data_IF_297579946598
#
_entry.id   IF_297579946598
#
_cell.length_a   1.000
_cell.length_b   1.000
_cell.length_c   1.000
_cell.angle_alpha   90.00
_cell.angle_beta   90.00
_cell.angle_gamma   90.00
#
_symmetry.space_group_name_H-M   'P 1'
#
loop_
_entity.id
_entity.type
_entity.pdbx_description
1 polymer ?
#
# COMPACT_ATOMS: atom_id res chain seq x y z
N UNK A 1 -2.59 12.36 -19.60
CA UNK A 1 -3.68 12.17 -19.30
C UNK A 1 -4.02 11.41 -18.03
N UNK A 2 -4.47 11.32 -17.03
CA UNK A 2 -4.92 9.55 -16.75
C UNK A 2 -6.75 10.08 -16.23
N UNK A 3 -7.17 8.85 -16.82
CA UNK A 3 -8.96 8.52 -16.85
C UNK A 3 -9.02 8.20 -14.94
N UNK A 4 -9.77 8.82 -14.31
CA UNK A 4 -9.91 8.45 -13.19
C UNK A 4 -11.74 7.60 -12.94
N UNK A 5 -12.44 8.20 -13.73
CA UNK A 5 -14.13 7.55 -13.82
C UNK A 5 -14.59 8.03 -15.26
N UNK A 6 -15.32 6.69 -15.66
CA UNK A 6 -15.87 6.78 -16.54
C UNK A 6 -17.26 7.00 -16.90
N UNK A 7 -18.00 7.46 -15.15
CA UNK A 7 -19.09 7.49 -15.24
C UNK A 7 -19.39 9.61 -14.80
N UNK A 8 -19.50 10.32 -15.91
CA UNK A 8 -19.85 11.60 -15.73
C UNK A 8 -20.46 12.03 -14.44
N UNK A 9 -21.38 11.37 -13.32
CA UNK A 9 -21.97 11.43 -12.78
C UNK A 9 -20.97 11.72 -11.40
N UNK A 10 -19.92 11.02 -11.34
CA UNK A 10 -19.49 10.83 -9.85
C UNK A 10 -18.44 12.37 -9.71
N UNK A 11 -18.69 12.39 -8.60
CA UNK A 11 -18.11 13.89 -7.70
C UNK A 11 -16.86 13.20 -6.77
N UNK A 12 -16.07 13.61 -7.15
CA UNK A 12 -14.94 13.24 -6.41
C UNK A 12 -14.43 13.55 -4.96
N UNK A 13 -15.27 13.34 -4.38
CA UNK A 13 -16.05 13.49 -2.75
C UNK A 13 -15.29 12.53 -1.84
N UNK A 14 -15.33 12.67 -0.15
CA UNK A 14 -14.67 11.61 0.32
C UNK A 14 -15.21 10.54 0.06
N UNK A 15 -16.32 10.47 -0.44
CA UNK A 15 -17.49 9.55 -0.29
C UNK A 15 -17.00 8.30 -1.81
N UNK A 16 -17.14 8.93 -2.30
CA UNK A 16 -16.42 8.20 -3.82
C UNK A 16 -15.20 7.31 -3.49
N UNK A 17 -13.93 8.26 -3.08
CA UNK A 17 -12.63 7.62 -2.42
C UNK A 17 -12.81 6.56 -1.61
N UNK A 18 -13.98 6.76 -0.62
CA UNK A 18 -14.09 5.94 0.44
C UNK A 18 -14.34 4.61 -0.66
N UNK A 19 -15.78 4.61 -1.51
CA UNK A 19 -15.92 3.07 -2.10
C UNK A 19 -14.82 2.83 -2.92
N UNK A 20 -13.91 3.51 -3.39
CA UNK A 20 -12.53 3.18 -4.08
C UNK A 20 -12.01 2.62 -3.29
N UNK A 21 -11.38 2.75 -2.30
CA UNK A 21 -10.51 2.30 -0.86
C UNK A 21 -11.58 1.05 -0.48
N UNK A 22 -13.02 0.56 -0.20
CA UNK A 22 -13.80 -0.65 -0.16
C UNK A 22 -13.52 -1.78 -1.22
N UNK A 23 -13.42 -1.17 -2.78
CA UNK A 23 -13.25 -2.15 -3.91
C UNK A 23 -12.08 -2.73 -3.82
N UNK A 24 -11.17 -1.42 -3.73
CA UNK A 24 -9.76 -1.77 -3.92
C UNK A 24 -9.14 -3.52 -2.53
N UNK A 25 -9.71 -3.16 -1.43
CA UNK A 25 -9.74 -3.80 -0.21
C UNK A 25 -10.41 -5.33 -0.49
N UNK A 26 -11.70 -5.08 -0.73
CA UNK A 26 -12.65 -6.06 -0.94
C UNK A 26 -11.88 -7.53 -1.98
N UNK A 27 -11.35 -6.42 -2.92
CA UNK A 27 -10.88 -7.34 -4.14
C UNK A 27 -9.53 -8.37 -3.84
N UNK A 28 -8.84 -7.46 -2.33
CA UNK A 28 -7.76 -8.09 -2.09
C UNK A 28 -8.24 -9.46 -0.82
N UNK A 29 -8.79 -9.27 -0.11
CA UNK A 29 -9.61 -10.58 0.43
C UNK A 29 -10.61 -11.52 -0.56
N UNK A 30 -10.91 -11.15 -1.88
CA UNK A 30 -11.65 -12.20 -2.74
C UNK A 30 -10.24 -13.16 -3.05
N UNK A 31 -8.65 -12.78 -3.18
CA UNK A 31 -7.85 -13.74 -4.31
C UNK A 31 -6.99 -13.51 -3.55
N UNK A 32 -6.56 -13.49 -2.11
CA UNK A 32 -5.43 -13.46 -1.18
C UNK A 32 -6.15 -14.32 0.04
N UNK A 33 -5.30 -15.47 0.62
CA UNK A 33 -5.68 -16.30 1.73
C UNK A 33 -5.57 -15.00 3.35
N UNK A 34 -6.80 -15.51 3.90
CA UNK A 34 -6.83 -14.43 5.11
C UNK A 34 -4.79 -14.09 6.41
N UNK A 35 -4.84 -15.38 5.95
CA UNK A 35 -3.46 -15.02 6.86
C UNK A 35 -2.17 -14.15 5.94
N UNK A 36 -2.36 -13.75 4.56
CA UNK A 36 -1.50 -12.75 3.21
C UNK A 36 -1.83 -11.65 3.58
N UNK A 37 -3.18 -11.55 3.96
CA UNK A 37 -3.48 -9.80 4.24
C UNK A 37 -3.09 -9.08 4.66
N UNK A 38 -2.17 -9.62 6.28
CA UNK A 38 -1.21 -8.82 6.56
C UNK A 38 0.29 -8.15 6.13
N UNK A 39 0.32 -8.98 4.93
CA UNK A 39 1.63 -8.42 4.09
C UNK A 39 1.07 -8.68 2.59
N UNK A 40 0.53 -7.85 2.19
CA UNK A 40 -0.01 -7.67 0.60
C UNK A 40 0.12 -5.82 0.46
N UNK A 41 0.05 -5.94 -1.47
CA UNK A 41 -0.49 -4.79 -2.01
C UNK A 41 -1.78 -4.56 -1.59
N UNK A 42 -2.08 -3.42 -1.21
CA UNK A 42 -3.45 -3.24 -0.97
C UNK A 42 -4.21 -2.44 -2.11
N UNK A 43 -3.05 -1.33 -2.67
CA UNK A 43 -3.34 -0.50 -3.89
C UNK A 43 -2.28 -0.41 -4.80
N UNK A 44 -2.79 -0.96 -6.31
CA UNK A 44 -1.60 -1.53 -6.88
C UNK A 44 -2.53 -0.31 -8.31
N UNK A 45 -1.99 1.33 -7.75
CA UNK A 45 -2.00 2.29 -8.89
C UNK A 45 -3.45 2.38 -9.93
N UNK A 46 -2.75 2.04 -11.49
CA UNK A 46 -4.30 2.15 -12.45
C UNK A 46 -4.88 0.77 -12.45
N UNK A 47 -4.54 -0.24 -11.98
CA UNK A 47 -5.13 -1.68 -11.88
C UNK A 47 -6.60 -1.05 -10.68
N UNK A 48 -5.96 -0.52 -9.55
CA UNK A 48 -7.16 0.09 -8.59
C UNK A 48 -7.89 1.12 -8.75
N UNK A 49 -7.73 1.82 -10.00
CA UNK A 49 -8.08 3.16 -10.75
C UNK A 49 -7.54 4.48 -9.36
N UNK A 50 -6.28 4.36 -8.98
CA UNK A 50 -5.71 5.38 -8.05
C UNK A 50 -4.28 5.87 -9.03
N UNK A 51 -4.13 6.38 -10.24
CA UNK A 51 -3.17 6.49 -10.66
C UNK A 51 -1.93 7.32 -10.01
N UNK A 52 -1.01 6.27 -9.88
CA UNK A 52 0.74 6.31 -9.68
C UNK A 52 0.38 6.59 -7.84
N UNK A 53 -0.34 5.76 -7.15
CA UNK A 53 -0.43 5.54 -5.79
C UNK A 53 -0.45 3.90 -5.76
N UNK A 54 0.68 3.34 -5.09
CA UNK A 54 0.80 2.30 -4.87
C UNK A 54 1.12 2.38 -2.58
N UNK A 55 0.32 1.20 -2.47
CA UNK A 55 -0.03 1.13 -1.09
C UNK A 55 0.01 -0.29 -0.69
N UNK A 56 1.41 -0.73 0.23
CA UNK A 56 1.94 -2.16 0.62
C UNK A 56 1.33 -1.78 1.95
N UNK A 57 0.73 -3.58 2.57
CA UNK A 57 1.05 -3.07 3.92
C UNK A 57 1.83 -4.77 4.58
N UNK A 58 2.10 -3.77 5.39
CA UNK A 58 3.30 -4.81 6.50
C UNK A 58 3.24 -4.63 7.87
N UNK A 59 2.26 -5.92 7.98
CA UNK A 59 1.67 -6.70 9.60
C UNK A 59 0.20 -4.43 9.79
N UNK A 60 1.01 -3.92 10.54
CA UNK A 60 -0.12 -2.71 10.82
C UNK A 60 0.31 -1.41 10.33
N UNK A 61 1.55 -1.49 9.35
CA UNK A 61 2.07 -0.48 8.88
C UNK A 61 1.37 -0.50 7.56
N UNK A 62 1.12 0.83 6.93
CA UNK A 62 0.53 0.70 5.47
C UNK A 62 1.56 1.86 5.01
N UNK A 63 2.82 1.20 3.91
CA UNK A 63 3.88 2.06 2.95
C UNK A 63 3.04 2.69 1.96
N UNK A 64 3.32 3.75 1.56
CA UNK A 64 2.96 4.53 0.33
C UNK A 64 3.71 4.87 -0.67
N UNK A 65 3.99 4.80 -1.84
CA UNK A 65 4.49 5.78 -3.03
C UNK A 65 2.94 6.23 -3.70
N UNK A 66 3.93 7.85 -3.76
CA UNK A 66 2.78 8.84 -4.31
C UNK A 66 3.57 9.29 -5.40
N UNK A 67 3.58 8.95 -6.61
CA UNK A 67 4.00 8.94 -8.34
C UNK A 67 3.11 10.38 -9.11
N UNK A 68 2.25 10.69 -8.53
CA UNK A 68 1.40 11.87 -9.44
C UNK A 68 1.39 12.36 -8.96
N UNK A 69 0.74 14.48 -9.08
CA UNK A 69 0.55 15.49 -8.91
C UNK A 69 -1.04 15.51 -8.18
N UNK A 70 -1.90 14.74 -9.03
CA UNK A 70 -3.48 14.20 -8.29
C UNK A 70 -3.51 13.32 -6.89
N UNK A 71 -2.95 12.12 -6.87
CA UNK A 71 -2.59 11.44 -5.85
C UNK A 71 -1.96 12.31 -4.63
N UNK A 72 -1.00 13.09 -5.12
CA UNK A 72 -0.11 13.77 -3.85
C UNK A 72 -1.02 14.78 -3.21
N UNK A 73 -2.00 15.31 -4.11
CA UNK A 73 -3.04 16.87 -3.62
C UNK A 73 -3.91 15.68 -3.09
N UNK A 74 -4.49 14.44 -3.05
CA UNK A 74 -5.31 13.89 -2.40
C UNK A 74 -5.02 12.84 -1.27
N UNK A 75 -3.91 13.09 -0.95
CA UNK A 75 -3.46 12.27 0.35
C UNK A 75 -4.22 12.75 1.58
N UNK A 76 -4.10 14.08 1.91
CA UNK A 76 -4.75 14.44 3.03
C UNK A 76 -6.68 13.81 3.13
N UNK A 77 -7.05 13.24 2.18
CA UNK A 77 -8.18 13.06 2.10
C UNK A 77 -8.10 11.35 2.24
N UNK A 78 -7.36 10.92 1.42
CA UNK A 78 -7.09 9.65 1.21
C UNK A 78 -6.26 8.53 1.97
N UNK A 79 -5.28 9.29 2.77
CA UNK A 79 -4.40 8.45 3.82
C UNK A 79 -5.60 8.03 5.02
N UNK A 80 -6.00 9.25 5.57
CA UNK A 80 -7.12 8.77 6.76
C UNK A 80 -8.02 7.67 6.11
N UNK A 81 -8.69 8.11 4.82
CA UNK A 81 -9.82 7.03 4.09
C UNK A 81 -9.34 5.40 4.87
N UNK A 82 -8.36 5.44 3.72
CA UNK A 82 -6.93 4.19 4.08
C UNK A 82 -7.03 3.23 5.39
N UNK A 83 -6.82 3.74 6.36
CA UNK A 83 -6.73 3.66 7.39
C UNK A 83 -8.26 3.33 8.11
N UNK A 84 -9.27 4.40 8.04
CA UNK A 84 -10.15 3.72 8.75
C UNK A 84 -11.13 2.75 7.73
N UNK A 85 -10.75 2.74 6.18
CA UNK A 85 -11.86 1.14 5.53
C UNK A 85 -11.03 0.02 6.17
N UNK A 86 -9.92 -0.06 6.16
CA UNK A 86 -9.36 -1.47 7.29
C UNK A 86 -9.58 -1.54 8.24
N UNK A 87 -9.17 -0.70 9.16
CA UNK A 87 -9.74 -0.67 10.50
C UNK A 87 -11.16 -1.12 10.73
N UNK A 88 -12.55 -0.65 9.97
CA UNK A 88 -13.57 -0.56 9.98
C UNK A 88 -13.89 -2.25 9.69
N UNK A 89 -12.82 -3.16 8.64
CA UNK A 89 -12.99 -4.46 8.35
C UNK A 89 -11.99 -5.46 9.31
N UNK A 90 -11.98 -4.54 10.77
CA UNK A 90 -11.24 -5.52 11.44
C UNK A 90 -9.37 -5.56 11.52
N UNK A 91 -9.27 -4.25 10.60
CA UNK A 91 -7.50 -4.79 10.54
C UNK A 91 -6.97 -3.44 11.84
N UNK A 92 -5.68 -3.74 11.96
CA UNK A 92 -4.61 -3.35 12.95
C UNK A 92 -4.08 -2.37 11.91
N UNK A 93 -4.30 -0.81 11.96
CA UNK A 93 -3.37 0.21 11.38
C UNK A 93 -2.73 0.84 12.39
N UNK A 94 -1.24 1.03 12.84
CA UNK A 94 -0.75 1.79 13.84
C UNK A 94 -0.21 2.94 13.18
N UNK A 95 -0.22 2.93 11.62
CA UNK A 95 0.59 4.15 10.95
C UNK A 95 0.40 3.91 9.40
N UNK A 96 0.84 5.53 9.14
CA UNK A 96 0.84 5.27 7.06
C UNK A 96 2.47 5.88 7.18
N UNK A 97 3.65 5.60 6.53
CA UNK A 97 4.72 5.86 6.19
C UNK A 97 4.49 5.82 4.48
N UNK A 98 5.19 7.07 4.23
CA UNK A 98 5.34 7.60 2.45
C UNK A 98 6.92 6.94 2.49
N UNK A 99 7.22 6.69 1.15
CA UNK A 99 8.71 6.26 0.66
C UNK A 99 7.98 6.25 -0.45
N UNK A 100 8.19 7.48 -1.41
CA UNK A 100 8.37 7.57 -2.58
C UNK A 100 9.58 7.78 -3.47
N UNK A 101 9.51 7.15 -4.74
CA UNK A 101 10.71 6.86 -5.41
C UNK A 101 11.27 8.72 -6.23
N UNK A 102 12.48 9.11 -5.52
CA UNK A 102 12.69 10.15 -5.84
C UNK A 102 13.17 11.07 -7.36
N UNK A 103 14.26 9.94 -8.10
CA UNK A 103 13.80 10.07 -9.43
C UNK A 103 12.22 10.37 -10.18
N UNK A 104 11.45 9.43 -9.91
CA UNK A 104 10.15 9.47 -10.60
C UNK A 104 9.65 10.05 -10.10
N UNK A 105 9.79 11.31 -8.30
CA UNK A 105 8.26 12.20 -8.31
C UNK A 105 9.01 13.33 -9.10
N UNK A 106 10.81 13.87 -9.10
CA UNK A 106 11.43 14.34 -10.08
C UNK A 106 10.55 15.10 -11.17
N UNK A 107 9.98 13.95 -11.66
CA UNK A 107 9.90 13.96 -13.30
C UNK A 107 8.33 14.43 -13.61
N UNK A 108 7.84 14.19 -12.44
CA UNK A 108 6.21 15.11 -12.01
C UNK A 108 6.57 16.77 -11.07
N UNK A 109 7.66 16.59 -11.22
CA UNK A 109 7.81 18.15 -10.07
C UNK A 109 7.39 17.82 -9.18
N UNK A 110 7.05 16.43 -8.33
CA UNK A 110 7.20 16.91 -7.07
C UNK A 110 8.42 16.65 -6.12
N UNK A 111 7.77 17.51 -5.09
CA UNK A 111 9.50 17.47 -4.16
C UNK A 111 9.16 16.11 -3.16
N UNK A 112 10.85 15.83 -2.99
CA UNK A 112 10.59 14.65 -2.45
C UNK A 112 9.88 14.30 -0.71
N UNK A 113 9.16 13.41 -0.72
CA UNK A 113 8.40 12.98 0.71
C UNK A 113 9.21 12.05 1.52
N UNK A 114 9.32 11.18 2.29
CA UNK A 114 9.84 10.33 2.93
C UNK A 114 9.83 10.55 4.48
N UNK A 115 8.99 9.62 4.77
CA UNK A 115 8.66 9.83 6.65
C UNK A 115 7.02 9.60 7.10
N UNK A 116 6.74 9.59 8.04
CA UNK A 116 5.57 9.56 8.91
C UNK A 116 4.36 10.40 8.24
N UNK A 117 3.40 9.72 7.64
CA UNK A 117 2.19 10.65 7.16
C UNK A 117 1.67 10.77 8.84
N UNK A 118 1.40 12.45 8.93
CA UNK A 118 0.47 12.28 10.17
C UNK A 118 -1.13 12.49 10.43
N UNK A 119 -1.48 11.40 10.87
CA UNK A 119 -2.57 10.68 10.99
C UNK A 119 -3.23 11.80 11.86
N UNK A 120 -4.71 12.31 11.36
CA UNK A 120 -5.39 13.33 12.43
C UNK A 120 -5.61 12.90 13.60
N UNK A 121 -4.74 13.70 14.76
CA UNK A 121 -5.29 12.70 16.55
C UNK A 121 -4.69 11.66 16.91
N UNK A 122 -3.81 11.11 15.98
CA UNK A 122 -2.96 9.85 16.49
C UNK A 122 -1.16 9.93 15.88
N UNK A 123 -0.58 9.31 17.20
CA UNK A 123 0.73 9.10 17.24
C UNK A 123 1.54 8.25 16.21
N UNK A 124 2.06 7.91 15.89
CA UNK A 124 2.69 6.96 14.84
C UNK A 124 4.17 5.78 15.55
N UNK A 125 4.38 5.15 15.01
CA UNK A 125 5.22 4.19 15.93
C UNK A 125 6.69 5.00 15.57
N UNK A 126 7.41 4.75 16.83
CA UNK A 126 8.77 5.34 16.75
C UNK A 126 9.72 4.56 15.82
N UNK A 127 9.35 3.33 16.11
CA UNK A 127 10.02 2.08 14.62
C UNK A 127 9.69 2.11 13.42
N UNK A 128 10.95 2.15 12.28
CA UNK A 128 10.12 1.89 10.65
C UNK A 128 10.66 0.36 10.58
N UNK A 129 10.72 -0.66 11.31
CA UNK A 129 10.52 -1.75 10.95
C UNK A 129 9.77 -2.20 11.59
N UNK A 130 9.26 -3.47 10.92
CA UNK A 130 8.19 -4.49 11.28
C UNK A 130 8.12 -6.03 10.96
N UNK A 131 8.00 -6.87 11.54
CA UNK A 131 7.76 -8.31 11.16
C UNK A 131 6.50 -8.56 10.52
N UNK A 132 6.92 -9.55 9.23
CA UNK A 132 5.47 -10.20 8.29
C UNK A 132 5.92 -11.34 8.39
N UNK A 133 4.77 -12.51 7.89
CA UNK A 133 4.95 -13.71 7.76
C UNK A 133 3.93 -13.96 6.18
N UNK A 134 4.91 -14.94 5.64
CA UNK A 134 4.81 -15.07 4.64
C UNK A 134 5.10 -16.66 3.86
N UNK A 135 4.21 -17.47 3.79
CA UNK A 135 4.18 -18.59 3.47
C UNK A 135 4.75 -19.59 5.08
N UNK A 136 4.45 -18.88 6.03
CA UNK A 136 5.27 -19.65 7.51
C UNK A 136 6.55 -19.05 8.01
N UNK A 137 6.98 -18.31 7.24
CA UNK A 137 8.52 -17.79 7.27
C UNK A 137 7.80 -15.91 7.58
N UNK A 138 8.91 -16.13 8.88
CA UNK A 138 8.58 -14.48 9.11
C UNK A 138 10.38 -13.97 8.72
N UNK A 139 9.96 -12.67 8.21
CA UNK A 139 10.67 -11.87 7.49
C UNK A 139 10.94 -10.06 8.64
N UNK A 140 12.06 -9.72 8.86
CA UNK A 140 11.99 -8.37 9.23
C UNK A 140 11.71 -6.98 7.91
N UNK A 141 11.20 -6.42 8.14
CA UNK A 141 10.83 -6.02 7.13
C UNK A 141 11.33 -4.49 7.45
N UNK A 142 12.59 -3.39 6.77
CA UNK A 142 12.61 -2.50 7.16
C UNK A 142 11.99 -1.26 6.16
N UNK A 143 10.86 -0.66 6.29
CA UNK A 143 10.51 0.36 5.24
C UNK A 143 11.09 1.92 4.81
N UNK A 144 11.57 2.02 5.91
CA UNK A 144 12.87 3.37 5.46
C UNK A 144 14.28 3.19 4.51
N UNK A 145 14.88 1.84 4.90
CA UNK A 145 15.98 1.67 4.04
C UNK A 145 16.01 0.28 3.32
N UNK A 146 15.01 -0.43 3.27
CA UNK A 146 14.65 -1.43 2.53
C UNK A 146 14.76 -1.48 0.94
N UNK A 147 14.96 -2.18 0.13
CA UNK A 147 14.01 -2.29 -0.98
C UNK A 147 12.83 -1.79 -1.77
N UNK A 148 12.84 -1.60 -3.00
CA UNK A 148 10.80 -0.66 -3.47
C UNK A 148 10.42 0.21 -1.98
N UNK A 149 9.06 -0.58 -1.52
CA UNK A 149 8.78 -0.46 -0.46
C UNK A 149 9.23 -0.86 1.11
N UNK A 150 10.25 -1.53 0.76
CA UNK A 150 10.60 -2.57 2.28
C UNK A 150 10.85 -3.68 1.72
N UNK A 151 10.04 -4.74 0.99
CA UNK A 151 10.07 -6.00 0.59
C UNK A 151 9.16 -5.90 -0.41
N UNK A 152 9.84 -6.99 -1.52
CA UNK A 152 9.02 -7.93 -2.78
C UNK A 152 8.19 -9.12 -2.13
N UNK A 153 6.94 -8.32 -2.37
CA UNK A 153 5.42 -9.15 -2.22
C UNK A 153 5.44 -9.38 -3.36
N UNK A 154 5.61 -8.90 -4.51
CA UNK A 154 5.56 -9.77 -5.82
C UNK A 154 6.20 -11.32 -5.99
N UNK A 155 7.43 -11.70 -4.68
CA UNK A 155 8.35 -12.93 -5.19
C UNK A 155 7.44 -14.10 -4.17
N UNK A 156 6.58 -13.41 -3.79
CA UNK A 156 5.98 -14.58 -2.45
C UNK A 156 5.71 -16.00 -3.58
N UNK A 157 5.15 -15.96 -4.66
CA UNK A 157 4.97 -17.41 -5.31
C UNK A 157 6.44 -18.05 -5.95
N UNK A 158 7.09 -17.55 -6.37
CA UNK A 158 7.98 -17.68 -7.17
C UNK A 158 9.17 -18.45 -6.01
N UNK A 159 9.41 -17.53 -4.72
CA UNK A 159 9.87 -18.22 -3.54
C UNK A 159 9.14 -20.02 -3.55
N UNK A 160 8.03 -20.28 -3.52
CA UNK A 160 7.91 -21.75 -3.75
C UNK A 160 7.86 -22.17 -5.02
N UNK A 161 8.25 -21.74 -6.02
CA UNK A 161 8.70 -22.84 -7.09
C UNK A 161 10.08 -23.30 -6.89
N UNK A 162 10.88 -22.49 -6.46
CA UNK A 162 12.32 -22.82 -5.76
C UNK A 162 12.81 -23.96 -5.02
N UNK A 163 11.34 -23.87 -4.04
CA UNK A 163 11.25 -25.25 -3.05
C UNK A 163 10.92 -26.61 -3.48
N UNK A 164 10.59 -26.76 -4.88
CA UNK A 164 10.48 -28.10 -4.88
C UNK A 164 11.76 -28.91 -5.38
N UNK A 165 11.90 -30.17 -4.76
CA UNK A 165 13.20 -31.39 -4.62
C UNK A 165 13.58 -30.99 -6.15
N UNK A 166 14.93 -30.49 -6.41
CA UNK A 166 15.63 -30.89 -7.96
C UNK A 166 15.28 -32.11 -8.19
N UNK A 167 14.83 -32.32 -9.38
CA UNK A 167 15.00 -33.68 -10.18
C UNK A 167 16.05 -34.68 -10.10
N UNK A 168 17.22 -34.10 -9.54
CA UNK A 168 18.90 -35.23 -9.20
C UNK A 168 18.71 -35.60 -7.65
N UNK A 169 17.79 -35.41 -6.60
CA UNK A 169 18.05 -35.25 -5.73
C UNK A 169 17.49 -37.09 -5.16
#
# INVERSE_FOLDING_TARGET
>A
MRLISRNANDTFDASFWRRRVEYAWAYRKTVLEPADLTACRVIFGEADQFPGLTVDRFHDILVTQTLSVGMEKLKPVLFPLLAEVLRADGQTIAGIYERNDEALRAKEGLEQNKGWFALPGETHPASTQTEICENGVYYHVDFENGQKTGFFLDQKYNCLLYTSPSPRD
#
